data_IF_086411667148
#
_entry.id   IF_086411667148
#
_cell.length_a   1.000
_cell.length_b   1.000
_cell.length_c   1.000
_cell.angle_alpha   90.00
_cell.angle_beta   90.00
_cell.angle_gamma   90.00
#
_symmetry.space_group_name_H-M   'P 1'
#
loop_
_entity.id
_entity.type
_entity.pdbx_description
1 polymer ?
#
# COMPACT_ATOMS: atom_id res chain seq x y z
N UNK A 1 -4.33 22.96 -9.55
CA UNK A 1 -4.81 23.36 -7.94
C UNK A 1 -5.99 22.99 -7.54
N UNK A 2 -6.28 22.10 -6.95
CA UNK A 2 -7.55 21.57 -6.31
C UNK A 2 -7.68 21.78 -5.01
N UNK A 3 -9.09 22.82 -5.34
CA UNK A 3 -9.87 23.81 -4.54
C UNK A 3 -10.43 23.09 -3.02
N UNK A 4 -10.36 23.10 -2.19
CA UNK A 4 -10.96 22.34 -1.17
C UNK A 4 -11.16 23.46 0.21
N UNK A 5 -12.22 22.91 0.89
CA UNK A 5 -12.34 23.92 2.48
C UNK A 5 -11.85 22.38 3.47
N UNK A 6 -12.15 22.87 5.00
CA UNK A 6 -11.31 22.22 6.08
C UNK A 6 -12.80 22.60 7.53
N UNK A 7 -13.08 21.40 7.75
CA UNK A 7 -13.92 21.69 9.25
C UNK A 7 -13.82 20.39 10.08
N UNK A 8 -13.52 20.91 11.08
CA UNK A 8 -12.79 20.20 11.97
C UNK A 8 -14.21 19.97 13.42
N UNK A 9 -14.97 18.60 13.49
CA UNK A 9 -15.82 18.45 14.22
C UNK A 9 -15.22 18.37 15.84
N UNK A 10 -16.51 18.52 16.77
CA UNK A 10 -15.52 18.72 17.78
C UNK A 10 -15.36 17.26 18.87
N UNK A 11 -15.47 16.49 18.53
CA UNK A 11 -14.90 14.52 18.31
C UNK A 11 -13.68 14.94 18.02
N UNK A 12 -13.44 15.37 17.04
CA UNK A 12 -11.72 15.68 16.78
C UNK A 12 -12.20 15.23 14.66
N UNK A 13 -12.85 14.39 14.61
CA UNK A 13 -12.98 14.17 12.72
C UNK A 13 -12.59 15.69 11.96
N UNK A 14 -11.92 15.34 11.46
CA UNK A 14 -11.24 16.36 10.02
C UNK A 14 -11.82 16.14 8.98
N UNK A 15 -12.53 17.11 8.56
CA UNK A 15 -13.22 17.16 7.08
C UNK A 15 -12.83 18.01 6.39
N UNK A 16 -12.47 17.33 5.28
CA UNK A 16 -11.80 17.39 3.79
C UNK A 16 -12.79 17.94 2.63
N UNK A 17 -13.25 19.22 2.37
CA UNK A 17 -14.30 19.01 0.83
C UNK A 17 -13.49 19.93 -0.37
N UNK A 18 -14.23 18.61 -1.54
CA UNK A 18 -13.91 19.72 -2.37
C UNK A 18 -15.29 19.64 -3.61
N UNK A 19 -15.75 20.64 -3.59
CA UNK A 19 -16.75 20.84 -4.71
C UNK A 19 -16.58 20.66 -5.80
N UNK A 20 -17.17 19.53 -6.88
CA UNK A 20 -17.13 19.05 -7.89
C UNK A 20 -18.22 18.80 -8.96
N UNK A 21 -18.71 20.30 -9.24
CA UNK A 21 -20.34 20.25 -9.72
C UNK A 21 -20.46 19.62 -11.28
N UNK A 22 -18.94 19.24 -12.35
CA UNK A 22 -19.13 17.91 -13.27
C UNK A 22 -19.80 17.19 -13.02
N UNK A 23 -19.93 16.71 -11.59
CA UNK A 23 -20.37 15.05 -11.56
C UNK A 23 -21.95 15.50 -10.77
N UNK A 24 -22.57 14.45 -10.55
CA UNK A 24 -23.69 14.00 -10.39
C UNK A 24 -24.08 13.00 -9.10
N UNK A 25 -22.28 12.71 -8.48
CA UNK A 25 -21.96 11.69 -7.50
C UNK A 25 -21.06 12.35 -6.31
N UNK A 26 -21.62 11.88 -5.10
CA UNK A 26 -20.51 12.10 -4.29
C UNK A 26 -19.65 10.97 -3.53
N UNK A 27 -18.30 11.48 -3.42
CA UNK A 27 -17.84 10.27 -2.93
C UNK A 27 -17.49 10.68 -1.14
N UNK A 28 -17.82 9.67 -0.17
CA UNK A 28 -17.19 10.34 1.23
C UNK A 28 -16.03 8.84 1.23
N UNK A 29 -15.00 9.23 1.59
CA UNK A 29 -13.44 8.68 2.00
C UNK A 29 -13.19 8.68 3.46
N UNK A 30 -13.29 7.59 4.12
CA UNK A 30 -12.62 7.68 5.58
C UNK A 30 -11.95 7.18 5.26
N UNK A 31 -10.58 7.58 6.02
CA UNK A 31 -9.66 7.08 5.64
C UNK A 31 -8.70 7.45 7.79
N UNK A 32 -8.69 5.99 8.20
CA UNK A 32 -7.91 5.68 9.87
C UNK A 32 -7.05 5.42 9.66
N UNK A 33 -6.17 6.50 10.76
CA UNK A 33 -4.55 6.55 10.89
C UNK A 33 -4.48 5.28 11.65
N UNK A 34 -4.51 4.15 10.88
CA UNK A 34 -4.44 2.57 11.46
C UNK A 34 -4.11 1.23 10.32
N UNK A 35 -2.43 1.22 10.61
CA UNK A 35 -2.74 -0.22 9.76
C UNK A 35 -2.09 -1.27 10.50
N UNK A 36 -1.20 -2.31 9.72
CA UNK A 36 -0.89 -3.42 10.05
C UNK A 36 0.63 -3.02 10.97
N UNK A 37 1.29 -1.68 10.91
CA UNK A 37 2.16 -1.47 11.81
C UNK A 37 1.91 -0.77 13.21
N UNK A 38 0.19 -0.95 13.42
CA UNK A 38 -0.17 -0.62 15.07
C UNK A 38 -0.38 -2.05 15.67
N UNK A 39 -0.06 -3.17 14.98
CA UNK A 39 -0.37 -4.74 15.52
C UNK A 39 0.69 -5.00 16.27
N UNK A 40 0.75 -5.86 17.59
CA UNK A 40 1.41 -6.47 18.26
C UNK A 40 1.98 -7.52 17.06
N UNK A 41 3.14 -8.15 17.34
CA UNK A 41 3.76 -9.22 16.86
C UNK A 41 3.47 -10.84 17.08
N UNK A 42 2.17 -10.77 18.05
CA UNK A 42 1.41 -12.07 18.72
C UNK A 42 0.10 -12.03 17.71
N UNK A 43 -0.26 -10.73 17.26
CA UNK A 43 -1.71 -10.61 16.38
C UNK A 43 -1.53 -9.62 15.24
N UNK A 44 -0.99 -10.43 14.47
CA UNK A 44 -0.63 -9.98 13.18
C UNK A 44 -2.20 -10.14 12.11
N UNK A 45 -2.15 -9.18 11.31
CA UNK A 45 -3.45 -9.30 10.08
C UNK A 45 -4.64 -8.73 10.86
N UNK A 46 -4.59 -8.32 12.07
CA UNK A 46 -6.14 -7.72 12.84
C UNK A 46 -6.56 -6.74 12.00
N UNK A 47 -5.89 -5.60 11.27
CA UNK A 47 -5.77 -3.87 10.65
C UNK A 47 -6.40 -5.02 9.49
N UNK A 48 -6.24 -5.91 8.55
CA UNK A 48 -7.02 -6.53 7.55
C UNK A 48 -8.34 -6.67 7.88
N UNK A 49 -8.20 -7.14 9.23
CA UNK A 49 -9.46 -8.50 9.43
C UNK A 49 -10.55 -7.46 9.72
N UNK A 50 -10.05 -6.02 9.99
CA UNK A 50 -11.05 -4.65 10.71
C UNK A 50 -11.64 -4.63 9.18
N UNK A 51 -10.89 -4.51 7.95
CA UNK A 51 -11.70 -4.26 6.74
C UNK A 51 -12.68 -4.99 6.86
N UNK A 52 -12.68 -6.24 6.85
CA UNK A 52 -13.64 -7.36 6.60
C UNK A 52 -14.74 -7.01 7.19
N UNK A 53 -14.29 -7.01 8.81
CA UNK A 53 -15.51 -6.42 9.91
C UNK A 53 -15.96 -5.33 9.85
N UNK A 54 -15.51 -4.66 9.10
CA UNK A 54 -16.72 -3.07 8.90
C UNK A 54 -17.82 -3.44 7.74
N UNK A 55 -17.58 -4.13 7.01
CA UNK A 55 -19.17 -4.76 6.47
C UNK A 55 -19.99 -5.82 7.24
N UNK A 56 -19.62 -6.40 8.03
CA UNK A 56 -19.95 -7.31 8.66
C UNK A 56 -21.22 -6.83 9.59
N UNK A 57 -21.55 -5.75 9.79
CA UNK A 57 -22.71 -4.98 10.49
C UNK A 57 -21.93 -4.34 11.37
N UNK A 58 -22.85 -3.02 11.50
CA UNK A 58 -22.64 -2.20 12.83
C UNK A 58 -23.90 -2.25 14.04
N UNK A 59 -23.81 -1.43 14.92
CA UNK A 59 -24.38 -1.22 16.08
C UNK A 59 -26.02 -1.47 16.15
N UNK A 60 -26.46 -0.19 14.30
CA UNK A 60 -27.90 -0.30 14.41
C UNK A 60 -28.19 -0.48 13.17
N UNK A 61 -26.86 -0.95 12.11
CA UNK A 61 -27.29 -2.03 10.87
C UNK A 61 -26.75 -2.87 10.75
N UNK A 62 -27.68 -4.28 10.73
CA UNK A 62 -27.00 -5.74 10.52
C UNK A 62 -26.73 -5.74 9.12
N UNK A 63 -27.04 -5.31 7.72
CA UNK A 63 -26.55 -5.20 6.75
C UNK A 63 -26.56 -3.82 5.94
N UNK A 64 -24.56 -3.56 5.84
CA UNK A 64 -24.59 -2.22 5.25
C UNK A 64 -24.72 -2.03 3.63
N UNK A 65 -24.39 -3.67 3.04
CA UNK A 65 -24.66 -3.32 1.65
C UNK A 65 -26.08 -3.06 0.87
N UNK A 66 -27.42 -3.49 1.61
CA UNK A 66 -28.48 -3.36 0.90
C UNK A 66 -29.22 -2.28 0.80
N UNK A 67 -28.88 -1.14 1.60
CA UNK A 67 -29.50 0.07 2.17
C UNK A 67 -28.48 1.04 1.40
N UNK A 68 -26.94 0.68 0.97
CA UNK A 68 -26.44 1.38 0.05
C UNK A 68 -26.35 1.42 -1.39
N UNK A 69 -26.73 -0.52 -1.84
CA UNK A 69 -27.54 -0.42 -3.19
C UNK A 69 -28.68 -0.08 -3.48
N UNK A 70 -30.11 -0.06 -2.56
CA UNK A 70 -31.18 0.90 -2.62
C UNK A 70 -30.48 2.47 -3.07
N UNK A 71 -29.81 3.00 -2.34
CA UNK A 71 -29.39 4.18 -2.69
C UNK A 71 -28.54 4.13 -3.82
N UNK A 72 -28.38 3.26 -4.82
CA UNK A 72 -27.62 3.01 -5.98
C UNK A 72 -26.31 3.66 -5.94
N UNK A 73 -25.52 3.16 -4.72
CA UNK A 73 -24.12 3.40 -4.38
C UNK A 73 -23.12 2.54 -4.21
N UNK A 74 -21.75 2.61 -4.24
CA UNK A 74 -20.74 1.26 -4.44
C UNK A 74 -20.34 1.58 -3.11
N UNK A 75 -19.39 0.82 -2.35
CA UNK A 75 -18.07 0.48 -1.88
C UNK A 75 -16.78 -0.25 -2.17
N UNK A 76 -15.94 -0.10 -1.02
CA UNK A 76 -14.82 -0.87 -1.23
C UNK A 76 -14.23 0.02 -0.22
N UNK A 77 -12.56 -1.00 0.27
CA UNK A 77 -11.80 -0.32 1.56
C UNK A 77 -10.93 -1.37 0.78
N UNK A 78 -9.51 -0.75 1.58
CA UNK A 78 -8.07 -1.20 1.58
C UNK A 78 -7.70 -0.66 3.06
N UNK A 79 -6.68 -1.85 3.04
CA UNK A 79 -5.64 -1.75 4.21
C UNK A 79 -3.94 -1.71 3.90
N UNK A 80 -3.60 -0.63 3.88
CA UNK A 80 -1.81 -0.79 4.53
C UNK A 80 -0.91 -0.70 5.38
N UNK A 81 0.33 -0.72 5.22
CA UNK A 81 1.12 -0.79 6.52
C UNK A 81 0.61 0.27 7.79
N UNK A 82 0.19 1.21 6.91
CA UNK A 82 0.05 2.86 7.81
C UNK A 82 -1.43 3.04 8.24
N UNK A 83 -2.33 2.84 7.19
CA UNK A 83 -3.43 3.27 7.25
C UNK A 83 -4.83 1.87 6.63
N UNK A 84 -6.00 2.69 6.83
CA UNK A 84 -7.25 1.58 6.60
C UNK A 84 -8.23 2.45 6.23
N UNK A 85 -8.40 2.46 4.76
CA UNK A 85 -9.61 3.40 4.18
C UNK A 85 -10.79 2.88 3.56
N UNK A 86 -11.81 3.59 3.87
CA UNK A 86 -13.36 2.77 3.18
C UNK A 86 -13.66 4.18 2.56
N UNK A 87 -14.19 3.70 1.43
CA UNK A 87 -14.73 4.42 0.89
C UNK A 87 -16.61 4.55 0.32
N UNK A 88 -17.32 4.95 0.15
CA UNK A 88 -18.38 5.01 0.08
C UNK A 88 -19.03 6.43 -1.02
N UNK A 89 -19.28 5.76 -2.55
CA UNK A 89 -20.00 6.64 -3.59
C UNK A 89 -21.56 6.42 -4.23
N UNK A 90 -22.23 7.35 -3.82
CA UNK A 90 -23.18 7.27 -3.90
C UNK A 90 -24.02 8.46 -5.00
N UNK A 91 -25.18 8.47 -5.70
CA UNK A 91 -25.87 10.02 -6.33
C UNK A 91 -25.73 10.56 -4.90
N UNK A 92 -25.82 12.24 -5.64
CA UNK A 92 -25.75 13.15 -4.62
C UNK A 92 -26.90 13.76 -4.13
N UNK A 93 -27.79 13.13 -4.43
CA UNK A 93 -29.72 13.51 -4.07
C UNK A 93 -29.47 11.68 -2.80
N UNK A 94 -28.82 11.08 -2.81
CA UNK A 94 -28.91 10.29 -1.24
C UNK A 94 -27.83 10.31 -1.25
N UNK A 95 -26.90 11.21 -0.97
CA UNK A 95 -25.69 11.22 -0.12
C UNK A 95 -25.89 10.89 1.56
N UNK A 96 -27.06 11.48 2.03
CA UNK A 96 -27.39 11.59 3.72
C UNK A 96 -27.15 9.57 3.82
N UNK A 97 -27.61 8.89 2.81
CA UNK A 97 -27.13 7.30 3.32
C UNK A 97 -25.89 6.85 3.39
N UNK A 98 -25.14 7.53 2.92
CA UNK A 98 -23.65 7.42 2.89
C UNK A 98 -23.12 7.55 4.25
N UNK A 99 -23.09 9.28 5.03
CA UNK A 99 -23.17 9.65 5.99
C UNK A 99 -23.98 9.20 6.98
N UNK A 100 -25.13 8.34 6.87
CA UNK A 100 -25.74 7.60 8.29
C UNK A 100 -24.66 5.87 8.15
N UNK A 101 -24.65 5.17 7.44
CA UNK A 101 -23.88 4.19 6.86
C UNK A 101 -22.17 4.20 8.00
N UNK A 102 -21.65 5.22 7.25
CA UNK A 102 -20.26 5.34 7.84
C UNK A 102 -20.14 5.53 9.27
N UNK A 103 -21.09 6.39 9.64
CA UNK A 103 -20.87 6.75 11.44
C UNK A 103 -21.23 6.17 11.88
N UNK A 104 -22.82 5.03 11.61
CA UNK A 104 -22.97 4.01 12.13
C UNK A 104 -22.28 3.18 12.52
N UNK A 105 -21.11 2.60 11.63
CA UNK A 105 -19.72 1.54 11.68
C UNK A 105 -18.81 2.57 12.30
N UNK A 106 -18.37 3.22 12.42
CA UNK A 106 -17.20 4.45 13.34
C UNK A 106 -17.80 4.31 15.09
N UNK A 107 -19.00 3.99 15.37
CA UNK A 107 -20.17 4.41 16.51
C UNK A 107 -19.74 3.24 17.36
N UNK A 108 -19.59 2.09 16.34
CA UNK A 108 -19.88 0.81 17.10
C UNK A 108 -19.88 -0.75 16.04
N UNK A 109 -19.39 -1.52 15.69
CA UNK A 109 -19.28 -2.76 15.01
C UNK A 109 -20.59 -3.18 16.16
N UNK A 110 -21.32 -4.34 14.91
CA UNK A 110 -22.38 -5.33 16.12
C UNK A 110 -21.29 -6.10 17.01
N UNK A 111 -20.10 -6.69 17.16
CA UNK A 111 -19.44 -7.08 17.19
C UNK A 111 -19.97 -9.07 17.92
N UNK A 112 -20.61 -9.34 16.57
CA UNK A 112 -21.01 -10.71 16.85
C UNK A 112 -20.04 -12.09 16.83
N UNK A 113 -20.00 -12.99 17.30
CA UNK A 113 -19.31 -13.74 17.57
C UNK A 113 -19.83 -14.76 16.12
N UNK A 114 -20.40 -14.73 15.64
CA UNK A 114 -21.20 -15.35 14.23
C UNK A 114 -19.95 -14.60 12.88
N UNK A 115 -20.36 -13.20 12.92
CA UNK A 115 -19.69 -12.01 11.79
C UNK A 115 -18.53 -12.13 12.07
N UNK A 116 -17.66 -12.29 13.11
CA UNK A 116 -16.07 -12.57 13.63
C UNK A 116 -15.84 -14.45 12.85
N UNK A 117 -16.60 -14.92 13.27
CA UNK A 117 -16.38 -16.26 12.95
C UNK A 117 -15.78 -16.58 11.30
N UNK A 118 -17.00 -15.98 10.81
CA UNK A 118 -16.79 -16.13 9.01
C UNK A 118 -15.77 -14.92 8.63
N UNK A 119 -16.24 -13.96 9.15
CA UNK A 119 -14.66 -12.98 8.65
C UNK A 119 -13.63 -13.71 8.95
N UNK A 120 -13.12 -14.16 9.74
CA UNK A 120 -11.99 -15.20 9.84
C UNK A 120 -11.60 -16.05 9.08
N UNK A 121 -12.34 -17.29 8.96
CA UNK A 121 -12.40 -17.87 7.80
C UNK A 121 -12.07 -17.04 6.10
N UNK A 122 -12.39 -15.88 5.83
CA UNK A 122 -12.30 -15.16 4.68
C UNK A 122 -11.30 -14.98 4.57
N UNK A 123 -10.57 -14.22 5.90
CA UNK A 123 -8.99 -13.76 5.41
C UNK A 123 -8.33 -14.96 6.23
N UNK A 124 -8.67 -16.22 6.44
CA UNK A 124 -7.22 -16.98 6.52
C UNK A 124 -7.83 -17.84 4.94
N UNK A 125 -9.11 -17.99 4.01
CA UNK A 125 -8.88 -18.75 2.99
C UNK A 125 -8.09 -17.26 2.28
N UNK A 126 -8.32 -15.95 2.52
CA UNK A 126 -7.27 -15.31 1.18
C UNK A 126 -6.31 -15.63 1.93
N UNK A 127 -5.88 -15.17 2.73
CA UNK A 127 -4.31 -16.26 3.10
C UNK A 127 -3.74 -17.03 2.46
N UNK A 128 -4.19 -17.56 2.37
CA UNK A 128 -3.99 -19.01 1.83
C UNK A 128 -3.97 -19.10 0.32
N UNK A 129 -4.89 -18.70 -0.55
CA UNK A 129 -4.56 -18.06 -1.52
C UNK A 129 -3.78 -17.23 -2.11
N UNK A 130 -3.48 -16.09 -1.43
CA UNK A 130 -2.23 -15.11 -1.68
C UNK A 130 -0.95 -15.20 -1.79
N UNK A 131 -0.76 -16.27 -0.32
CA UNK A 131 0.57 -16.34 -0.27
C UNK A 131 0.83 -18.13 0.02
N UNK A 132 0.39 -19.01 0.12
CA UNK A 132 0.29 -20.75 -0.23
C UNK A 132 -0.03 -21.18 -1.45
N UNK A 133 -0.80 -20.93 -2.14
CA UNK A 133 -1.84 -21.14 -3.36
C UNK A 133 -0.97 -20.79 -4.63
N UNK A 134 -0.50 -19.51 -4.61
CA UNK A 134 0.07 -18.96 -5.79
C UNK A 134 1.76 -18.95 -5.59
N UNK A 135 2.24 -19.45 -6.92
CA UNK A 135 4.24 -18.81 -7.24
C UNK A 135 4.18 -17.95 -6.65
N UNK A 136 5.15 -18.22 -6.16
CA UNK A 136 5.90 -16.80 -5.50
C UNK A 136 5.33 -16.19 -4.17
N UNK A 137 3.91 -16.50 -4.09
CA UNK A 137 3.12 -16.04 -2.74
C UNK A 137 3.78 -15.51 -1.82
N UNK A 138 4.41 -16.28 -1.13
CA UNK A 138 5.53 -16.27 0.66
C UNK A 138 6.58 -15.31 0.06
N UNK A 139 6.73 -14.53 -0.53
CA UNK A 139 8.12 -13.97 -1.08
C UNK A 139 7.88 -12.45 -0.05
N UNK A 140 6.86 -12.02 0.19
CA UNK A 140 7.23 -10.89 1.07
C UNK A 140 6.82 -11.65 2.64
N UNK A 141 6.06 -12.69 2.89
CA UNK A 141 6.26 -13.55 4.03
C UNK A 141 7.71 -13.99 4.44
N UNK A 142 8.82 -13.68 3.61
CA UNK A 142 10.22 -14.43 3.99
C UNK A 142 11.18 -13.29 3.58
N UNK A 143 10.91 -12.14 2.91
CA UNK A 143 11.38 -10.77 2.22
C UNK A 143 11.55 -10.03 3.47
N UNK A 144 10.58 -9.95 4.00
CA UNK A 144 10.26 -8.86 4.79
C UNK A 144 11.04 -9.01 6.36
N UNK A 145 10.96 -10.43 6.83
CA UNK A 145 11.55 -10.55 8.00
C UNK A 145 12.99 -10.29 7.54
N UNK A 146 13.57 -10.78 6.24
CA UNK A 146 15.03 -9.99 6.28
C UNK A 146 15.73 -8.80 6.62
N UNK A 147 14.66 -8.19 6.01
CA UNK A 147 14.93 -6.62 5.70
C UNK A 147 14.65 -5.92 6.87
N UNK A 148 13.53 -6.13 7.85
CA UNK A 148 13.32 -5.72 8.93
C UNK A 148 13.21 -6.58 10.27
N UNK A 149 13.80 -6.32 11.23
CA UNK A 149 13.91 -7.46 12.42
C UNK A 149 13.18 -6.55 13.51
N UNK A 150 13.05 -5.96 13.64
CA UNK A 150 12.40 -5.51 14.79
C UNK A 150 10.88 -4.05 14.63
N UNK A 151 11.15 -3.58 13.59
CA UNK A 151 10.07 -2.83 12.99
C UNK A 151 8.55 -3.58 12.39
N UNK A 152 7.92 -3.02 12.64
CA UNK A 152 6.03 -4.14 12.31
C UNK A 152 6.20 -4.42 10.66
N UNK A 153 6.93 -3.36 9.79
CA UNK A 153 6.52 -3.64 8.39
C UNK A 153 7.43 -5.22 8.54
N UNK A 154 8.10 -5.58 9.04
CA UNK A 154 8.58 -7.25 9.08
C UNK A 154 6.89 -7.71 8.72
N UNK A 155 5.92 -7.86 8.74
CA UNK A 155 5.11 -9.00 8.67
C UNK A 155 3.94 -7.56 7.67
N UNK A 156 3.54 -8.74 6.58
CA UNK A 156 2.79 -8.11 5.26
C UNK A 156 1.71 -7.78 6.02
N UNK A 157 0.62 -7.06 5.37
CA UNK A 157 -0.78 -6.73 6.41
C UNK A 157 -1.89 -7.55 6.62
N UNK A 158 -1.87 -8.87 5.68
CA UNK A 158 -2.65 -10.09 5.74
C UNK A 158 -2.00 -10.71 7.01
N UNK A 159 -0.84 -10.12 7.79
CA UNK A 159 -0.63 -11.28 8.76
C UNK A 159 0.31 -12.16 8.27
N UNK A 160 1.43 -12.65 9.28
CA UNK A 160 2.24 -13.48 9.28
C UNK A 160 2.17 -14.91 9.30
N UNK A 161 0.93 -15.05 9.60
CA UNK A 161 0.32 -16.35 9.88
C UNK A 161 -0.97 -16.11 10.63
N UNK A 162 -1.69 -17.13 9.50
CA UNK A 162 -3.09 -17.32 9.88
C UNK A 162 -3.81 -17.79 11.21
N UNK A 163 -2.84 -18.57 12.00
CA UNK A 163 -3.11 -18.75 13.63
C UNK A 163 -3.50 -17.39 14.57
N UNK A 164 -3.04 -16.51 13.88
CA UNK A 164 -2.99 -15.20 15.06
C UNK A 164 -4.19 -14.51 14.52
N UNK A 165 -4.97 -14.67 13.23
CA UNK A 165 -6.26 -14.55 13.09
C UNK A 165 -7.50 -15.55 13.73
N UNK A 166 -6.85 -16.85 13.13
CA UNK A 166 -7.67 -18.11 14.22
C UNK A 166 -8.01 -17.86 15.64
N UNK A 167 -7.31 -18.16 16.04
CA UNK A 167 -6.95 -17.03 17.59
C UNK A 167 -7.67 -16.13 18.04
N UNK A 168 -8.12 -14.47 17.35
CA UNK A 168 -8.17 -13.68 17.72
C UNK A 168 -10.09 -13.73 18.10
N UNK A 169 -10.06 -13.23 19.57
CA UNK A 169 -11.04 -13.44 20.23
C UNK A 169 -11.74 -12.01 20.24
N UNK A 170 -13.08 -12.29 20.62
CA UNK A 170 -13.62 -10.86 20.50
C UNK A 170 -13.88 -9.73 21.54
N UNK A 171 -13.07 -10.02 22.55
CA UNK A 171 -12.69 -9.27 23.59
C UNK A 171 -11.20 -8.52 22.52
N UNK A 172 -10.25 -8.92 22.17
CA UNK A 172 -9.33 -8.73 21.34
C UNK A 172 -9.60 -7.69 20.11
N UNK A 173 -10.58 -8.15 19.61
CA UNK A 173 -11.42 -7.23 18.42
C UNK A 173 -11.77 -5.98 18.67
N UNK A 174 -12.48 -5.97 20.15
CA UNK A 174 -13.23 -4.80 20.60
C UNK A 174 -11.88 -3.58 20.85
N UNK A 175 -10.81 -3.97 21.86
CA UNK A 175 -9.65 -3.66 22.02
C UNK A 175 -8.92 -2.72 20.88
N UNK A 176 -8.95 -3.80 19.81
CA UNK A 176 -8.36 -3.13 18.26
C UNK A 176 -9.26 -2.18 17.77
N UNK A 177 -10.26 -2.30 17.93
CA UNK A 177 -11.65 -1.38 17.26
C UNK A 177 -11.48 -0.07 17.99
N UNK A 178 -11.31 0.11 19.97
CA UNK A 178 -11.59 1.18 20.34
C UNK A 178 -10.37 1.88 20.82
N UNK A 179 -9.41 1.09 20.56
CA UNK A 179 -7.87 1.73 20.55
C UNK A 179 -7.72 2.89 19.15
N UNK A 180 -8.19 2.15 18.07
CA UNK A 180 -8.01 2.66 16.61
C UNK A 180 -9.14 3.42 15.84
N UNK A 181 -9.81 2.65 15.58
CA UNK A 181 -11.07 3.43 15.33
C UNK A 181 -11.68 4.48 16.07
N UNK A 182 -11.39 5.64 15.85
CA UNK A 182 -12.17 6.86 16.58
C UNK A 182 -12.16 8.26 15.78
N UNK A 183 -13.46 8.69 16.17
CA UNK A 183 -13.14 10.02 14.79
C UNK A 183 -12.28 10.65 14.45
N UNK A 184 -11.47 11.59 16.26
CA UNK A 184 -10.31 11.91 16.58
C UNK A 184 -8.85 11.02 15.70
N UNK A 185 -9.06 9.87 15.25
CA UNK A 185 -7.94 9.20 14.52
C UNK A 185 -8.42 8.78 12.99
N UNK A 186 -9.26 9.99 12.39
CA UNK A 186 -9.61 9.78 11.11
C UNK A 186 -9.61 11.16 10.37
N UNK A 187 -9.79 10.85 8.99
CA UNK A 187 -9.85 12.15 7.81
C UNK A 187 -11.41 11.50 6.84
N UNK A 188 -12.62 12.63 7.38
CA UNK A 188 -13.39 12.30 6.30
C UNK A 188 -12.85 13.28 5.12
N UNK A 189 -12.83 12.58 3.97
CA UNK A 189 -12.57 14.05 2.43
C UNK A 189 -14.33 13.52 1.83
N UNK A 190 -14.45 14.18 1.47
CA UNK A 190 -15.89 14.27 0.75
C UNK A 190 -15.47 15.31 -0.86
N UNK A 191 -15.67 14.89 -1.88
CA UNK A 191 -15.80 14.93 -2.98
C UNK A 191 -17.12 14.39 -3.79
N UNK A 192 -17.39 15.58 -4.94
CA UNK A 192 -18.59 15.70 -6.10
C UNK A 192 -19.38 16.74 -5.42
N UNK A 193 -20.84 16.53 -6.00
CA UNK A 193 -21.52 17.63 -6.23
C UNK A 193 -22.19 17.82 -4.83
N UNK A 194 -22.02 17.64 -3.46
CA UNK A 194 -22.77 18.08 -2.75
C UNK A 194 -21.88 18.85 -1.63
N UNK A 195 -22.98 19.94 -1.84
CA UNK A 195 -22.51 21.65 -1.17
C UNK A 195 -22.03 21.27 -0.07
N UNK A 196 -21.08 22.28 0.21
CA UNK A 196 -19.87 22.22 1.49
C UNK A 196 -20.87 22.75 2.85
N UNK A 197 -22.02 23.61 2.74
CA UNK A 197 -22.73 23.96 4.10
C UNK A 197 -23.50 22.60 3.90
N UNK A 198 -24.47 22.23 3.24
CA UNK A 198 -25.01 20.74 2.94
C UNK A 198 -24.25 19.57 3.88
N UNK A 199 -22.94 19.40 3.35
CA UNK A 199 -21.69 18.48 3.77
C UNK A 199 -21.98 18.43 5.14
N UNK A 200 -21.31 20.04 5.72
CA UNK A 200 -20.92 20.14 7.63
C UNK A 200 -22.04 20.13 8.02
N UNK A 201 -24.09 19.98 7.68
CA UNK A 201 -24.87 19.92 8.28
C UNK A 201 -24.77 18.11 8.64
N UNK A 202 -24.40 17.25 7.27
CA UNK A 202 -24.41 16.12 7.75
C UNK A 202 -23.36 15.16 8.36
N UNK A 203 -22.77 16.38 8.27
CA UNK A 203 -21.60 15.43 9.13
C UNK A 203 -21.44 15.95 10.61
N UNK A 204 -22.44 17.00 10.89
CA UNK A 204 -22.93 17.40 12.29
C UNK A 204 -23.64 16.63 12.87
N UNK A 205 -25.14 16.25 12.05
CA UNK A 205 -25.84 15.23 12.41
C UNK A 205 -25.28 13.63 12.12
N UNK A 206 -24.66 13.38 11.71
CA UNK A 206 -24.31 11.65 11.82
C UNK A 206 -22.86 11.58 12.21
N UNK A 207 -22.26 12.77 12.51
CA UNK A 207 -20.71 12.23 13.03
C UNK A 207 -20.75 12.98 14.38
N UNK A 208 -20.69 13.66 14.78
CA UNK A 208 -20.84 14.45 16.17
C UNK A 208 -21.19 14.25 16.90
N UNK A 209 -21.91 13.30 17.22
CA UNK A 209 -22.69 12.49 18.31
C UNK A 209 -21.71 11.67 19.13
N UNK A 210 -21.04 11.04 17.74
CA UNK A 210 -19.74 10.15 18.07
C UNK A 210 -18.61 10.31 19.43
N UNK A 211 -18.68 9.58 20.09
CA UNK A 211 -17.40 10.60 21.26
C UNK A 211 -16.38 10.01 21.14
N UNK A 212 -15.84 11.34 21.25
CA UNK A 212 -14.05 11.45 20.97
C UNK A 212 -13.17 10.27 22.07
N UNK A 213 -12.73 9.34 21.22
CA UNK A 213 -11.60 8.30 21.89
C UNK A 213 -10.18 8.90 22.41
N UNK A 214 -10.08 7.89 23.41
CA UNK A 214 -8.20 8.12 23.44
C UNK A 214 -7.70 6.74 22.39
N UNK A 215 -6.75 7.85 21.55
CA UNK A 215 -5.91 7.14 20.93
C UNK A 215 -4.92 6.29 21.26
N UNK A 216 -4.44 4.90 21.02
CA UNK A 216 -3.17 4.07 21.36
C UNK A 216 -2.14 5.18 20.65
N UNK A 217 -1.10 5.46 21.53
CA UNK A 217 0.13 6.58 21.68
C UNK A 217 1.05 5.01 20.99
N UNK A 218 1.65 5.62 19.72
CA UNK A 218 2.64 4.87 19.03
C UNK A 218 3.83 5.15 19.31
N UNK A 219 4.48 4.10 19.71
CA UNK A 219 5.67 3.78 19.74
C UNK A 219 6.67 2.47 18.85
N UNK A 220 6.75 3.10 17.40
CA UNK A 220 7.19 2.19 16.69
C UNK A 220 9.06 2.02 16.52
N UNK A 221 9.27 0.71 17.41
CA UNK A 221 10.92 0.60 17.05
C UNK A 221 11.55 1.02 15.69
N UNK A 222 12.54 1.76 15.68
CA UNK A 222 13.36 2.12 14.79
C UNK A 222 14.20 0.74 14.22
N UNK A 223 13.86 0.60 12.95
CA UNK A 223 14.75 -0.06 12.18
C UNK A 223 16.64 0.35 12.20
N UNK A 224 17.69 -0.77 12.58
CA UNK A 224 18.45 -0.22 13.06
C UNK A 224 19.36 -0.34 11.86
N UNK A 225 20.12 0.64 10.98
CA UNK A 225 20.97 0.40 9.63
C UNK A 225 21.78 -1.12 9.41
N UNK A 226 21.24 -1.73 8.44
CA UNK A 226 21.71 -2.63 7.92
C UNK A 226 23.14 -2.48 7.70
N UNK A 227 24.09 -3.57 8.37
CA UNK A 227 25.43 -3.43 8.03
C UNK A 227 26.00 -4.31 7.26
N UNK A 228 25.72 -5.72 6.81
CA UNK A 228 25.59 -6.41 5.79
C UNK A 228 24.41 -7.04 5.26
N UNK A 229 24.80 -7.60 3.70
CA UNK A 229 23.61 -8.38 3.41
C UNK A 229 22.90 -9.59 3.50
N UNK A 230 21.69 -9.59 3.28
CA UNK A 230 21.59 -10.52 4.12
C UNK A 230 20.49 -11.42 2.64
N UNK A 231 20.95 -13.00 3.08
CA UNK A 231 20.69 -13.67 1.71
C UNK A 231 19.75 -15.15 2.06
N UNK A 232 18.98 -15.31 1.52
CA UNK A 232 18.07 -16.69 1.82
C UNK A 232 17.67 -17.29 0.20
N UNK A 233 17.98 -18.84 0.42
CA UNK A 233 17.34 -19.47 -0.71
C UNK A 233 16.80 -20.47 -0.51
N UNK A 234 15.36 -20.52 -1.02
CA UNK A 234 13.87 -21.47 -1.02
C UNK A 234 14.20 -22.03 -2.19
N UNK A 235 13.70 -23.41 -1.99
CA UNK A 235 13.02 -24.08 -3.09
C UNK A 235 11.91 -24.10 -3.45
N UNK A 236 11.14 -24.13 -4.17
CA UNK A 236 9.66 -24.44 -4.11
C UNK A 236 9.02 -24.64 -5.54
N UNK A 237 8.02 -24.72 -5.53
CA UNK A 237 7.28 -25.41 -6.71
C UNK A 237 6.51 -24.66 -7.65
N UNK A 238 8.09 -23.70 -8.43
CA UNK A 238 7.87 -22.84 -9.45
C UNK A 238 8.30 -22.86 -10.88
N UNK A 239 7.32 -22.34 -11.78
CA UNK A 239 8.05 -22.16 -13.14
C UNK A 239 9.15 -22.18 -13.36
N UNK A 240 9.72 -21.00 -12.87
CA UNK A 240 10.85 -20.86 -13.28
C UNK A 240 11.74 -20.26 -11.90
N UNK A 241 12.69 -20.22 -11.80
CA UNK A 241 14.07 -19.56 -11.04
C UNK A 241 13.60 -17.73 -10.74
N UNK A 242 13.90 -17.43 -9.29
CA UNK A 242 13.20 -15.94 -9.13
C UNK A 242 14.20 -15.16 -8.47
N UNK A 243 14.65 -14.31 -8.67
CA UNK A 243 14.93 -13.23 -7.60
C UNK A 243 14.96 -12.24 -7.10
N UNK A 244 14.13 -11.78 -5.72
CA UNK A 244 14.02 -10.67 -4.96
C UNK A 244 14.75 -9.84 -4.15
N UNK A 245 15.14 -8.68 -4.38
CA UNK A 245 15.86 -8.01 -3.35
C UNK A 245 15.12 -6.85 -3.09
N UNK A 246 15.55 -6.44 -1.85
CA UNK A 246 14.77 -5.21 -1.32
C UNK A 246 16.00 -4.51 -0.18
N UNK A 247 16.24 -2.98 -0.46
CA UNK A 247 16.90 -2.13 0.25
C UNK A 247 15.74 -1.40 1.35
N UNK A 248 16.56 -1.11 2.07
CA UNK A 248 16.28 0.30 3.06
C UNK A 248 16.24 1.64 2.14
N UNK A 249 14.91 2.34 2.09
CA UNK A 249 14.71 3.55 1.52
C UNK A 249 14.38 4.34 2.65
N UNK A 250 14.31 5.72 2.42
CA UNK A 250 13.68 7.29 3.11
C UNK A 250 12.30 6.48 3.63
N UNK A 251 11.97 7.66 4.68
CA UNK A 251 10.14 7.53 4.98
C UNK A 251 9.54 8.49 3.68
N UNK A 252 8.50 8.32 3.77
CA UNK A 252 7.41 9.33 2.68
C UNK A 252 8.15 10.89 2.90
N UNK A 253 8.05 11.39 4.08
CA UNK A 253 8.32 12.53 4.48
C UNK A 253 9.84 13.04 4.14
N UNK A 254 10.47 12.29 3.80
CA UNK A 254 11.85 13.15 3.04
C UNK A 254 12.16 13.43 2.11
N UNK A 255 12.59 14.56 2.04
CA UNK A 255 13.25 14.98 0.51
C UNK A 255 13.60 14.26 -0.89
N UNK A 256 14.22 13.30 -0.38
CA UNK A 256 14.93 12.20 -1.58
C UNK A 256 13.43 11.25 -2.02
N UNK A 257 12.47 11.27 -0.87
CA UNK A 257 11.73 10.33 -1.73
C UNK A 257 11.12 9.93 -3.08
N UNK A 258 10.36 10.85 -3.42
CA UNK A 258 10.15 11.35 -4.84
C UNK A 258 11.66 10.54 -6.19
N UNK A 259 12.50 10.56 -5.57
CA UNK A 259 14.09 10.41 -6.00
C UNK A 259 14.24 9.16 -5.85
N UNK A 260 13.95 8.23 -5.19
CA UNK A 260 13.96 7.07 -5.10
C UNK A 260 12.85 6.28 -5.97
N UNK A 261 11.32 6.77 -6.04
CA UNK A 261 10.19 6.55 -6.60
C UNK A 261 10.91 6.80 -8.11
N UNK A 262 11.17 7.42 -8.73
CA UNK A 262 11.82 8.12 -9.89
C UNK A 262 12.23 6.91 -10.13
N UNK A 263 13.68 7.01 -9.44
CA UNK A 263 14.62 6.00 -9.31
C UNK A 263 13.89 4.25 -9.75
N UNK A 264 13.01 3.89 -9.36
CA UNK A 264 12.43 2.30 -9.54
C UNK A 264 11.78 2.28 -10.91
N UNK A 265 11.33 3.46 -11.27
CA UNK A 265 10.29 3.44 -12.29
C UNK A 265 11.50 4.08 -13.78
N UNK A 266 12.79 4.20 -13.62
CA UNK A 266 13.82 4.48 -14.38
C UNK A 266 14.57 2.78 -15.11
N UNK A 267 14.66 2.24 -13.54
CA UNK A 267 14.89 0.54 -13.60
C UNK A 267 14.19 -0.35 -14.42
N UNK A 268 12.67 -0.04 -14.02
CA UNK A 268 11.74 -1.41 -14.73
C UNK A 268 10.73 -0.79 -14.86
N UNK A 269 10.19 0.46 -15.26
CA UNK A 269 8.94 0.69 -15.57
C UNK A 269 8.90 0.56 -17.04
N UNK A 270 8.13 -0.50 -17.30
CA UNK A 270 7.81 -0.56 -18.64
C UNK A 270 8.75 -0.88 -19.51
N UNK A 271 8.89 -1.19 -21.12
CA UNK A 271 9.75 -1.78 -22.20
C UNK A 271 11.03 -0.67 -22.00
N UNK A 272 10.64 0.60 -21.83
CA UNK A 272 11.87 1.02 -22.38
C UNK A 272 13.20 1.37 -21.01
N UNK A 273 12.59 1.14 -20.08
CA UNK A 273 13.43 1.08 -18.42
C UNK A 273 14.45 0.32 -19.05
N UNK A 274 15.43 0.11 -18.09
CA UNK A 274 16.83 -0.23 -18.09
C UNK A 274 16.37 -1.08 -18.21
N UNK A 275 16.52 -1.94 -16.56
CA UNK A 275 16.57 -3.41 -16.85
C UNK A 275 15.66 -4.75 -17.50
N UNK A 276 14.55 -4.02 -18.05
CA UNK A 276 14.02 -4.50 -19.45
C UNK A 276 14.71 -4.40 -20.57
N UNK A 277 15.13 -3.78 -20.95
CA UNK A 277 15.83 -3.51 -22.33
C UNK A 277 16.99 -4.21 -22.28
N UNK A 278 18.05 -3.78 -21.18
CA UNK A 278 19.09 -4.32 -21.13
C UNK A 278 18.68 -5.92 -20.96
N UNK A 279 18.19 -6.42 -19.49
CA UNK A 279 17.66 -7.85 -19.55
C UNK A 279 17.14 -8.73 -20.14
N UNK A 280 16.28 -8.22 -20.19
CA UNK A 280 14.65 -8.95 -20.71
C UNK A 280 14.50 -9.27 -22.32
N UNK A 281 15.19 -7.64 -22.97
CA UNK A 281 15.59 -7.95 -24.62
C UNK A 281 16.45 -7.93 -25.17
N UNK A 282 17.55 -7.52 -24.56
CA UNK A 282 19.07 -7.48 -24.98
C UNK A 282 19.35 -8.31 -24.73
N UNK A 283 19.86 -9.44 -23.69
CA UNK A 283 20.16 -10.14 -22.90
C UNK A 283 19.49 -11.66 -22.96
N UNK A 284 18.23 -11.69 -22.78
CA UNK A 284 17.30 -12.17 -22.52
C UNK A 284 17.18 -13.30 -21.23
N UNK A 285 17.86 -12.88 -20.14
CA UNK A 285 18.49 -13.49 -18.62
C UNK A 285 17.34 -13.91 -18.12
N UNK A 286 16.27 -13.03 -18.25
CA UNK A 286 15.28 -12.74 -17.58
C UNK A 286 13.74 -12.92 -18.60
N UNK A 287 12.41 -12.99 -18.24
CA UNK A 287 11.86 -13.30 -18.61
C UNK A 287 10.57 -12.09 -18.46
N UNK A 288 10.74 -12.07 -17.08
CA UNK A 288 10.41 -10.74 -16.70
C UNK A 288 11.23 -9.64 -15.42
N UNK A 289 11.42 -8.64 -15.35
CA UNK A 289 12.14 -7.75 -14.43
C UNK A 289 10.84 -6.31 -13.87
N UNK A 290 10.73 -6.23 -12.79
CA UNK A 290 10.09 -5.35 -11.89
C UNK A 290 11.00 -4.13 -10.97
N UNK A 291 10.55 -3.38 -11.20
CA UNK A 291 10.97 -2.16 -9.85
C UNK A 291 9.74 -1.75 -9.26
N UNK A 292 10.06 -1.17 -7.41
CA UNK A 292 9.35 -0.34 -6.66
C UNK A 292 9.29 -0.09 -5.41
N UNK A 293 8.56 0.91 -5.28
CA UNK A 293 8.68 1.36 -3.88
C UNK A 293 8.10 0.45 -2.68
N UNK A 294 8.00 0.93 -1.70
CA UNK A 294 6.82 -0.17 -1.09
C UNK A 294 5.61 1.17 -0.71
N UNK A 295 5.90 2.23 -0.80
CA UNK A 295 5.15 3.60 -0.50
C UNK A 295 4.47 3.75 1.26
N UNK A 296 5.24 3.19 2.13
CA UNK A 296 5.18 3.66 3.27
C UNK A 296 5.45 4.72 3.69
N UNK A 297 4.55 5.39 5.24
CA UNK A 297 5.02 7.01 5.87
C UNK A 297 6.06 6.41 6.54
N UNK A 298 5.97 5.26 6.92
CA UNK A 298 7.86 5.02 7.80
C UNK A 298 8.90 4.66 6.92
N UNK A 299 9.91 4.53 6.96
CA UNK A 299 11.44 4.28 6.06
C UNK A 299 10.97 3.03 5.74
N UNK A 300 10.63 2.74 4.33
CA UNK A 300 10.39 1.86 3.71
C UNK A 300 11.08 1.00 2.78
N UNK A 301 10.96 -0.12 1.66
CA UNK A 301 11.95 -0.37 1.16
C UNK A 301 11.66 -0.18 -0.59
N UNK A 302 12.84 -0.55 -1.18
CA UNK A 302 12.90 -0.26 -2.92
C UNK A 302 13.40 -2.01 -2.94
N UNK A 303 12.27 -2.34 -4.13
CA UNK A 303 12.07 -3.66 -4.29
C UNK A 303 12.53 -3.87 -5.46
N UNK A 304 13.19 -5.17 -6.04
CA UNK A 304 13.65 -5.40 -7.48
C UNK A 304 12.91 -7.12 -7.31
N UNK A 305 12.33 -7.38 -8.22
CA UNK A 305 11.88 -9.15 -8.46
C UNK A 305 11.93 -9.11 -10.04
N UNK A 306 12.90 -10.43 -10.24
CA UNK A 306 12.96 -10.61 -11.67
C UNK A 306 12.73 -12.32 -11.76
N UNK A 307 12.00 -13.15 -12.87
CA UNK A 307 12.19 -14.08 -12.96
C UNK A 307 12.99 -14.50 -13.79
N UNK A 308 13.75 -15.28 -13.81
CA UNK A 308 15.18 -16.01 -14.77
C UNK A 308 14.37 -16.89 -16.26
N UNK A 309 14.93 -16.42 -17.08
CA UNK A 309 15.15 -17.16 -18.32
C UNK A 309 15.05 -19.13 -17.89
N UNK A 310 14.84 -19.69 -18.70
CA UNK A 310 14.82 -20.90 -18.64
C UNK A 310 16.55 -21.47 -19.08
N UNK A 311 17.20 -22.32 -18.27
CA UNK A 311 18.81 -21.87 -18.22
C UNK A 311 19.79 -21.31 -17.82
N UNK A 312 19.11 -20.28 -17.67
CA UNK A 312 20.12 -19.14 -16.45
C UNK A 312 20.13 -18.92 -15.22
N UNK A 313 21.37 -19.48 -14.52
CA UNK A 313 21.67 -19.58 -13.28
C UNK A 313 21.27 -18.50 -12.11
N UNK A 314 20.57 -18.38 -11.40
CA UNK A 314 20.50 -17.48 -10.21
C UNK A 314 21.74 -16.78 -10.19
N UNK A 315 23.39 -17.46 -10.15
CA UNK A 315 24.18 -16.49 -9.72
C UNK A 315 24.38 -15.66 -11.16
N UNK A 316 24.23 -16.16 -12.37
CA UNK A 316 23.97 -15.13 -13.31
C UNK A 316 23.27 -14.07 -13.62
N UNK A 317 21.63 -14.23 -13.20
CA UNK A 317 20.67 -13.43 -13.30
C UNK A 317 20.91 -12.52 -11.66
N UNK A 318 21.71 -12.69 -10.43
CA UNK A 318 21.74 -11.80 -9.81
C UNK A 318 23.39 -10.74 -10.63
N UNK A 319 24.08 -11.24 -10.73
CA UNK A 319 25.20 -10.61 -11.20
C UNK A 319 25.11 -9.69 -12.37
N UNK A 320 23.84 -10.17 -13.00
CA UNK A 320 23.41 -8.97 -14.14
C UNK A 320 22.60 -8.08 -13.62
N UNK A 321 22.08 -8.06 -12.75
CA UNK A 321 20.80 -7.31 -12.05
C UNK A 321 21.91 -6.14 -11.56
N UNK A 322 23.28 -7.10 -10.78
CA UNK A 322 23.72 -5.41 -9.82
C UNK A 322 24.92 -4.52 -10.81
N UNK A 323 25.34 -5.89 -11.87
CA UNK A 323 26.00 -4.66 -13.13
C UNK A 323 25.35 -3.43 -13.56
N UNK A 324 23.82 -3.61 -13.42
CA UNK A 324 23.29 -2.75 -13.55
C UNK A 324 22.84 -1.55 -12.40
N UNK A 325 22.60 -1.95 -11.51
CA UNK A 325 22.67 -1.04 -10.41
C UNK A 325 24.04 -0.42 -10.26
N UNK A 326 25.04 -1.14 -10.27
CA UNK A 326 26.40 -0.54 -10.59
C UNK A 326 26.76 0.76 -11.55
N UNK A 327 25.91 0.63 -12.25
CA UNK A 327 25.96 1.87 -13.76
C UNK A 327 24.92 2.33 -12.87
N UNK A 328 23.90 2.58 -12.30
CA UNK A 328 23.17 3.26 -12.23
C UNK A 328 23.59 4.44 -10.77
N UNK A 329 24.94 3.74 -10.12
CA UNK A 329 25.65 4.63 -9.47
C UNK A 329 26.54 5.12 -9.41
N UNK A 330 27.44 4.78 -10.95
CA UNK A 330 28.85 5.38 -11.80
C UNK A 330 28.12 6.37 -12.70
N UNK A 331 27.56 6.28 -13.55
CA UNK A 331 27.07 6.56 -14.61
C UNK A 331 25.66 7.65 -13.97
N UNK A 332 25.99 9.31 -14.95
CA UNK A 332 24.34 10.09 -15.10
C UNK A 332 23.45 9.45 -16.16
N UNK A 333 22.34 8.92 -15.89
CA UNK A 333 21.35 8.80 -16.67
C UNK A 333 20.80 9.89 -17.60
N UNK A 334 20.48 10.13 -18.67
CA UNK A 334 20.38 10.90 -19.92
C UNK A 334 19.13 11.58 -19.43
N UNK A 335 19.24 13.06 -19.25
CA UNK A 335 18.01 13.75 -18.90
C UNK A 335 16.66 13.69 -19.91
N UNK A 336 16.61 12.64 -20.79
CA UNK A 336 15.29 12.43 -21.34
C UNK A 336 15.02 11.03 -21.18
N UNK A 337 15.70 10.25 -20.07
CA UNK A 337 14.94 9.33 -19.54
C UNK A 337 14.34 9.77 -18.32
N UNK A 338 14.99 10.41 -17.53
CA UNK A 338 14.45 11.13 -16.51
C UNK A 338 13.33 12.06 -16.87
N UNK A 339 12.90 12.98 -17.86
CA UNK A 339 11.99 13.78 -18.42
C UNK A 339 10.82 12.59 -18.71
N UNK A 340 11.08 11.30 -19.28
CA UNK A 340 9.94 10.15 -19.82
C UNK A 340 9.40 10.18 -18.30
N UNK A 341 10.11 9.94 -17.36
CA UNK A 341 9.48 9.25 -15.79
C UNK A 341 9.21 10.43 -15.47
N UNK A 342 8.87 11.65 -15.10
CA UNK A 342 8.74 12.67 -14.71
C UNK A 342 7.17 12.90 -15.51
N UNK A 343 7.49 13.03 -16.78
CA UNK A 343 6.17 13.35 -18.21
C UNK A 343 4.75 12.38 -17.46
N UNK A 344 5.42 11.10 -17.24
CA UNK A 344 4.54 9.47 -17.20
C UNK A 344 4.05 10.58 -15.50
N UNK A 345 5.09 10.46 -14.69
CA UNK A 345 3.78 10.76 -13.39
C UNK A 345 3.26 11.79 -13.47
N UNK A 346 3.38 12.92 -13.81
CA UNK A 346 2.50 14.03 -14.18
C UNK A 346 1.34 13.66 -14.88
N UNK A 347 1.72 12.99 -16.01
CA UNK A 347 0.19 12.37 -16.76
C UNK A 347 -0.67 11.44 -15.70
N UNK A 348 -0.06 10.71 -15.22
CA UNK A 348 -0.65 9.66 -13.95
C UNK A 348 -1.66 10.77 -13.07
N UNK A 349 -1.02 11.60 -12.43
CA UNK A 349 -1.42 12.57 -11.14
C UNK A 349 -2.67 13.28 -12.01
N UNK A 350 -2.44 13.84 -13.15
CA UNK A 350 -3.46 14.78 -14.14
C UNK A 350 -4.66 13.76 -14.00
N UNK A 351 -4.59 12.32 -14.89
CA UNK A 351 -5.85 11.48 -15.13
C UNK A 351 -6.29 10.85 -13.57
N UNK A 352 -5.51 10.85 -12.68
CA UNK A 352 -5.56 10.47 -11.46
C UNK A 352 -7.31 10.98 -11.02
N UNK A 353 -6.26 12.40 -10.83
CA UNK A 353 -7.17 13.57 -10.67
C UNK A 353 -8.60 13.91 -11.48
N UNK A 354 -8.59 13.94 -11.97
CA UNK A 354 -10.12 13.80 -13.09
C UNK A 354 -11.08 13.37 -12.30
N UNK A 355 -11.21 12.27 -11.59
CA UNK A 355 -11.79 11.41 -10.95
C UNK A 355 -11.96 11.25 -9.37
N UNK A 356 -12.83 12.15 -8.80
CA UNK A 356 -14.26 12.87 -7.78
C UNK A 356 -13.48 11.82 -6.59
N UNK A 357 -13.65 10.41 -6.72
CA UNK A 357 -13.30 9.50 -5.69
C UNK A 357 -11.16 9.31 -5.65
N UNK A 358 -11.02 9.54 -6.59
CA UNK A 358 -9.16 9.80 -6.36
C UNK A 358 -9.01 11.10 -5.62
N UNK A 359 -9.72 12.34 -6.16
CA UNK A 359 -9.33 13.36 -4.96
C UNK A 359 -9.77 13.30 -3.97
N UNK A 360 -10.95 12.47 -3.37
CA UNK A 360 -11.25 12.47 -1.98
C UNK A 360 -10.31 11.58 -1.34
N UNK A 361 -9.88 10.63 -1.88
CA UNK A 361 -9.09 9.83 -1.39
C UNK A 361 -7.31 10.68 -1.19
N UNK A 362 -6.99 10.76 -2.05
CA UNK A 362 -5.71 11.78 -2.12
C UNK A 362 -5.55 12.62 -0.87
N UNK A 363 -6.89 13.71 -0.87
CA UNK A 363 -7.14 14.75 0.15
C UNK A 363 -7.01 13.99 1.17
N UNK A 364 -7.50 12.87 1.71
CA UNK A 364 -6.78 12.48 2.80
C UNK A 364 -6.06 12.02 3.28
N UNK A 365 -5.72 11.42 2.52
CA UNK A 365 -3.75 10.90 2.64
C UNK A 365 -2.78 12.11 2.67
N UNK A 366 -3.30 13.01 1.74
CA UNK A 366 -2.13 14.25 2.37
C UNK A 366 -2.59 15.39 3.27
N UNK A 367 -3.63 15.15 3.60
CA UNK A 367 -3.83 15.72 5.26
C UNK A 367 -3.47 14.79 6.08
N UNK A 368 -3.16 13.32 6.27
CA UNK A 368 -2.61 12.27 7.06
C UNK A 368 -0.67 13.02 7.14
N UNK A 369 -0.53 13.10 5.97
CA UNK A 369 0.64 13.16 5.48
C UNK A 369 1.31 15.13 6.29
N UNK A 370 0.65 15.60 6.59
CA UNK A 370 0.99 17.06 7.08
C UNK A 370 -0.43 18.14 6.38
N UNK A 371 -0.68 17.78 5.50
CA UNK A 371 -1.33 19.20 4.57
C UNK A 371 -1.92 18.78 3.52
N UNK A 372 -3.25 18.72 3.35
CA UNK A 372 -3.86 18.60 1.90
C UNK A 372 -3.61 19.24 0.58
N UNK A 373 -2.96 20.33 1.16
CA UNK A 373 -2.63 21.11 0.18
C UNK A 373 -1.42 20.53 -0.67
N UNK A 374 -0.43 19.78 0.13
CA UNK A 374 0.57 19.03 -0.22
C UNK A 374 0.68 18.10 -1.81
N UNK A 375 -0.90 18.18 -2.35
CA UNK A 375 -1.51 17.32 -3.56
C UNK A 375 -1.02 18.22 -4.70
N UNK A 376 -1.01 19.53 -4.76
CA UNK A 376 -0.71 20.45 -5.44
C UNK A 376 0.76 20.57 -6.18
N UNK A 377 1.77 20.09 -5.04
CA UNK A 377 2.87 20.36 -4.95
C UNK A 377 3.72 18.85 -5.02
N UNK A 378 3.35 18.09 -5.19
CA UNK A 378 3.42 16.90 -5.33
C UNK A 378 4.20 16.30 -7.06
N UNK A 379 4.10 17.15 -7.81
CA UNK A 379 4.49 16.83 -9.19
C UNK A 379 5.60 17.88 -9.07
N UNK A 380 5.43 18.88 -8.98
CA UNK A 380 7.02 20.06 -8.68
C UNK A 380 7.78 19.51 -7.84
N UNK A 381 7.55 18.56 -6.83
CA UNK A 381 9.12 17.84 -5.98
C UNK A 381 9.62 16.90 -7.49
N UNK A 382 8.66 15.92 -8.32
CA UNK A 382 9.39 15.07 -9.11
C UNK A 382 10.16 16.12 -10.59
N UNK A 383 9.57 17.05 -10.78
CA UNK A 383 10.54 18.15 -11.60
C UNK A 383 11.56 18.93 -11.36
N UNK A 384 11.60 19.02 -10.03
CA UNK A 384 12.57 19.15 -9.62
C UNK A 384 13.91 18.65 -9.67
N UNK A 385 13.91 16.82 -10.08
CA UNK A 385 14.85 16.10 -9.81
C UNK A 385 16.17 16.55 -11.17
N UNK A 386 16.98 16.01 -10.89
CA UNK A 386 18.08 16.14 -11.93
C UNK A 386 18.96 14.23 -11.80
N UNK A 387 19.57 14.26 -13.13
CA UNK A 387 20.31 13.25 -13.05
C UNK A 387 21.47 12.55 -12.05
N UNK A 388 21.89 13.67 -11.59
CA UNK A 388 22.63 13.87 -10.15
C UNK A 388 21.98 13.41 -9.03
N UNK A 389 20.76 13.67 -8.80
CA UNK A 389 20.40 13.36 -7.81
C UNK A 389 20.18 11.82 -8.19
N UNK A 390 19.10 11.19 -8.64
CA UNK A 390 19.10 9.80 -9.05
C UNK A 390 20.60 9.30 -8.66
N UNK A 391 21.38 9.76 -9.22
CA UNK A 391 22.70 8.65 -9.08
C UNK A 391 23.08 8.90 -7.55
N UNK A 392 23.01 10.00 -6.66
CA UNK A 392 23.63 10.50 -5.65
C UNK A 392 22.55 9.29 -4.79
N UNK A 393 21.01 8.96 -4.86
CA UNK A 393 20.65 8.29 -4.20
C UNK A 393 20.83 6.87 -4.48
N UNK A 394 20.89 6.77 -5.77
CA UNK A 394 21.40 5.51 -5.98
C UNK A 394 22.45 4.63 -5.15
N UNK A 395 24.09 5.58 -5.15
CA UNK A 395 25.12 5.56 -4.53
C UNK A 395 24.78 5.11 -3.23
N UNK A 396 23.75 5.68 -2.64
CA UNK A 396 23.28 5.31 -1.06
C UNK A 396 22.50 3.95 -0.99
N UNK A 397 21.41 4.08 -1.76
CA UNK A 397 20.67 2.56 -2.18
C UNK A 397 21.13 1.58 -2.53
N UNK A 398 21.95 1.45 -3.39
CA UNK A 398 22.63 0.14 -3.84
C UNK A 398 23.71 -0.24 -3.43
N UNK A 399 24.04 -0.43 -1.95
CA UNK A 399 24.90 -0.43 -1.33
C UNK A 399 24.86 -2.26 -0.47
N UNK A 400 26.28 -3.07 -0.89
CA UNK A 400 25.55 -4.47 -0.54
C UNK A 400 25.26 -4.94 0.80
N UNK A 401 25.48 -4.28 1.44
CA UNK A 401 25.28 -4.38 3.04
C UNK A 401 23.71 -3.92 3.29
N UNK A 402 23.32 -2.81 2.66
CA UNK A 402 21.94 -2.71 2.68
C UNK A 402 20.88 -3.44 1.69
N UNK A 403 21.54 -4.80 1.20
CA UNK A 403 20.73 -5.55 0.62
C UNK A 403 19.56 -6.81 1.35
N UNK A 404 18.73 -7.33 1.02
CA UNK A 404 18.39 -8.55 1.18
C UNK A 404 17.67 -9.54 0.15
N UNK A 405 18.36 -10.30 0.03
CA UNK A 405 18.24 -11.07 -1.41
C UNK A 405 17.82 -12.04 -1.36
N UNK A 406 16.47 -12.99 -1.54
CA UNK A 406 15.75 -13.82 -1.61
C UNK A 406 15.58 -14.35 -3.36
N UNK A 407 16.39 -16.05 -3.09
CA UNK A 407 16.20 -16.74 -4.49
C UNK A 407 15.24 -17.57 -3.86
N UNK A 408 14.31 -17.76 -4.82
CA UNK A 408 13.68 -18.91 -5.53
C UNK A 408 14.23 -19.63 -6.03
N UNK A 409 13.81 -20.87 -5.97
CA UNK A 409 15.21 -21.90 -6.83
C UNK A 409 13.86 -22.41 -7.42
N UNK A 410 13.91 -23.19 -8.57
CA UNK A 410 12.38 -24.35 -8.79
C UNK A 410 13.17 -25.34 -8.58
N UNK A 411 12.26 -26.24 -7.73
CA UNK A 411 12.47 -28.09 -8.12
C UNK A 411 12.14 -28.42 -9.47
N UNK A 412 11.47 -27.97 -10.60
CA UNK A 412 11.42 -28.36 -12.04
C UNK A 412 12.67 -28.13 -12.40
N UNK A 413 13.14 -27.42 -12.70
CA UNK A 413 14.62 -26.75 -13.14
C UNK A 413 15.28 -27.70 -13.40
N UNK A 414 15.22 -28.58 -12.62
CA UNK A 414 15.96 -29.77 -12.79
C UNK A 414 15.92 -30.85 -13.73
N UNK A 415 14.18 -30.82 -14.07
CA UNK A 415 14.07 -31.61 -15.33
C UNK A 415 13.77 -31.64 -16.56
N UNK A 416 14.71 -30.60 -17.12
CA UNK A 416 15.01 -30.22 -18.46
C UNK A 416 16.18 -30.21 -19.37
N UNK A 417 16.59 -30.78 -18.20
CA UNK A 417 18.47 -30.82 -18.84
C UNK A 417 18.70 -32.63 -18.71
N UNK A 418 17.79 -33.13 -19.02
CA UNK A 418 17.76 -35.13 -18.71
C UNK A 418 17.51 -35.49 -20.10
N UNK A 419 16.95 -34.53 -21.18
CA UNK A 419 15.71 -34.90 -22.31
C UNK A 419 16.81 -34.77 -23.62
N UNK A 420 17.88 -34.21 -23.59
CA UNK A 420 18.27 -34.18 -25.25
C UNK A 420 20.10 -34.91 -24.52
N UNK A 421 19.86 -36.16 -24.39
CA UNK A 421 21.19 -36.84 -24.85
C UNK A 421 20.66 -38.46 -25.28
N UNK A 422 20.24 -38.55 -25.98
CA UNK A 422 20.00 -40.06 -26.74
C UNK A 422 19.16 -40.06 -28.16
N UNK A 423 19.92 -39.84 -29.37
CA UNK A 423 20.09 -40.53 -30.03
C UNK A 423 21.16 -40.19 -31.34
#
# INVERSE_FOLDING_TARGET
MISFRRHILPNGLRIIHHYDGSTKMTALNLLYDVGSKDESPERTGFAHLFEHLMFGGSVNIPDFDTPLQKAGGENNAWTSNDVTNYYTVVPTHNAETAFWLESDRMLSLAFSSESLSVQKQVVIEEFKQRNLNQPYGDSFLLLRPMAYRVHPYRWPVIGKNTSHIGNASLEEVKEFFFAHYAPNNAILSISGSLPFDEAVLLCEKWFAPIPRREVACRDLPQESVQTKPHKKIVEREVPLDAIFKAYHMVDRKHPDYQGYDALSDVLASGRSSRLYRRLVMEKKLFTEIDSSITGDIEPGLFLLKGKLSPGISLEQGEEAIEMELRRMREELLEQRELDKVINRFESNDLFSNLHYLNKATNLAYYELLGGAENIDTEVEKYKKLTPFDLRRIAEKLFVPENSSTLWYKSVHAKREIITDVSD
#
